data_IF_802597179406
#
_entry.id   IF_802597179406
#
_cell.length_a   1.000
_cell.length_b   1.000
_cell.length_c   1.000
_cell.angle_alpha   90.00
_cell.angle_beta   90.00
_cell.angle_gamma   90.00
#
_symmetry.space_group_name_H-M   'P 1'
#
loop_
_entity.id
_entity.type
_entity.pdbx_description
1 polymer ?
#
# COMPACT_ATOMS: atom_id res chain seq x y z
N UNK A 1 -22.32 19.84 10.64
CA UNK A 1 -21.98 18.95 9.66
C UNK A 1 -20.95 17.84 10.09
N UNK A 2 -21.08 16.79 10.89
CA UNK A 2 -20.18 15.72 11.09
C UNK A 2 -20.08 14.41 9.93
N UNK A 3 -18.48 14.64 9.33
CA UNK A 3 -18.55 13.94 8.30
C UNK A 3 -17.76 12.78 9.04
N UNK A 4 -18.30 11.81 9.05
CA UNK A 4 -17.41 10.62 9.83
C UNK A 4 -17.02 10.15 8.41
N UNK A 5 -15.40 10.81 8.70
CA UNK A 5 -14.54 9.61 7.76
C UNK A 5 -14.69 8.44 8.32
N UNK A 6 -15.18 7.63 7.83
CA UNK A 6 -15.51 6.34 8.16
C UNK A 6 -13.92 5.51 7.14
N UNK A 7 -13.44 4.83 8.29
CA UNK A 7 -11.54 4.68 8.09
C UNK A 7 -12.12 3.33 7.27
N UNK A 8 -11.44 3.53 5.98
CA UNK A 8 -11.89 2.15 5.38
C UNK A 8 -10.71 1.46 5.80
N UNK A 9 -10.46 -0.09 5.18
CA UNK A 9 -9.98 -1.10 6.02
C UNK A 9 -8.34 -1.02 5.18
N UNK A 10 -7.42 -1.17 5.60
CA UNK A 10 -6.61 -0.93 5.40
C UNK A 10 -5.70 -2.39 5.11
N UNK A 11 -5.65 -2.93 4.09
CA UNK A 11 -4.67 -4.20 3.80
C UNK A 11 -3.07 -3.59 3.11
N UNK A 12 -2.44 -4.69 3.68
CA UNK A 12 -0.84 -4.59 2.60
C UNK A 12 -1.39 -5.97 1.39
N UNK A 13 -0.59 -5.08 -0.05
CA UNK A 13 -0.91 -6.01 -0.99
C UNK A 13 0.82 -5.48 -1.56
N UNK A 14 0.80 -5.96 -2.79
CA UNK A 14 2.13 -6.10 -3.78
C UNK A 14 1.20 -5.68 -5.35
N UNK A 15 2.41 -4.65 -5.57
CA UNK A 15 1.73 -3.76 -6.64
C UNK A 15 1.87 -5.03 -8.05
N UNK A 16 1.23 -5.70 -8.91
CA UNK A 16 1.22 -6.30 -10.01
C UNK A 16 1.30 -6.20 -11.56
N UNK A 17 0.60 -4.79 -11.66
CA UNK A 17 0.63 -4.42 -12.53
C UNK A 17 0.34 -2.62 -12.74
N UNK A 18 0.74 -2.02 -13.81
CA UNK A 18 0.15 -0.53 -13.35
C UNK A 18 -0.22 -0.32 -15.09
N UNK A 19 -1.73 0.16 -14.89
CA UNK A 19 -2.19 0.50 -16.15
C UNK A 19 -2.31 2.30 -16.12
N UNK A 20 -2.46 2.48 -17.67
CA UNK A 20 -2.39 3.58 -18.19
C UNK A 20 -2.85 4.89 -17.53
N UNK A 21 -3.99 4.87 -16.93
CA UNK A 21 -4.78 5.96 -16.42
C UNK A 21 -4.26 5.99 -14.97
N UNK A 22 -3.31 5.60 -14.57
CA UNK A 22 -2.84 6.17 -12.90
C UNK A 22 -3.45 4.55 -12.08
N UNK A 23 -4.23 4.11 -12.55
CA UNK A 23 -4.16 2.98 -11.50
C UNK A 23 -3.46 1.92 -11.17
N UNK A 24 -3.23 1.15 -10.65
CA UNK A 24 -2.54 0.28 -10.33
C UNK A 24 -3.55 -0.96 -9.92
N UNK A 25 -3.04 -2.20 -10.75
CA UNK A 25 -3.52 -3.64 -9.80
C UNK A 25 -2.87 -4.20 -8.90
N UNK A 26 -3.11 -4.21 -7.80
CA UNK A 26 -2.74 -4.52 -6.34
C UNK A 26 -3.45 -5.90 -6.25
N UNK A 27 -2.76 -6.86 -5.81
CA UNK A 27 -2.75 -8.09 -5.02
C UNK A 27 -2.73 -8.21 -3.34
N UNK A 28 -3.76 -8.08 -2.84
CA UNK A 28 -3.54 -8.67 -1.22
C UNK A 28 -3.09 -9.84 -0.67
N UNK A 29 -2.68 -9.51 -0.06
CA UNK A 29 -2.21 -11.03 0.73
C UNK A 29 -3.27 -11.66 0.97
N UNK A 30 -4.57 -11.46 1.06
CA UNK A 30 -6.02 -12.43 0.77
C UNK A 30 -5.38 -13.10 -0.02
N UNK A 31 -5.22 -13.10 -1.63
CA UNK A 31 -4.77 -13.41 -2.91
C UNK A 31 -6.17 -12.61 -3.96
N UNK A 32 -6.50 -11.86 -2.92
CA UNK A 32 -7.69 -11.04 -4.03
C UNK A 32 -6.93 -9.74 -4.87
N UNK A 33 -7.28 -9.49 -6.46
CA UNK A 33 -6.66 -8.39 -7.03
C UNK A 33 -7.41 -7.01 -7.11
N UNK A 34 -7.40 -6.04 -6.64
CA UNK A 34 -7.81 -5.07 -6.37
C UNK A 34 -7.30 -3.99 -7.54
N UNK A 35 -8.03 -3.01 -7.98
CA UNK A 35 -7.70 -1.37 -8.52
C UNK A 35 -7.58 -0.56 -7.75
N UNK A 36 -6.72 0.26 -7.54
CA UNK A 36 -6.60 1.07 -6.22
C UNK A 36 -5.63 2.23 -7.39
N UNK A 37 -6.38 3.33 -7.02
CA UNK A 37 -5.62 4.83 -7.35
C UNK A 37 -5.04 5.44 -6.24
N UNK A 38 -3.60 6.48 -6.78
CA UNK A 38 -2.81 6.88 -5.78
C UNK A 38 -3.91 8.05 -4.34
N UNK A 39 -3.50 8.42 -3.41
CA UNK A 39 -4.40 9.31 -2.76
C UNK A 39 -3.58 10.51 -2.73
N UNK A 40 -3.98 11.98 -2.95
CA UNK A 40 -3.68 12.95 -3.19
C UNK A 40 -2.32 13.15 -1.73
N UNK A 41 -1.59 12.34 -0.92
CA UNK A 41 -0.86 12.29 -0.01
C UNK A 41 0.09 11.98 -1.37
N UNK A 42 0.14 10.84 -1.82
CA UNK A 42 0.92 10.37 -2.70
C UNK A 42 1.73 11.46 -3.96
N UNK A 43 0.55 11.71 -4.06
CA UNK A 43 0.39 13.11 -5.42
C UNK A 43 1.42 14.29 -4.92
N UNK A 44 1.16 14.70 -3.55
CA UNK A 44 2.21 15.99 -3.25
C UNK A 44 3.25 15.58 -2.87
N UNK A 45 3.61 14.36 -2.46
CA UNK A 45 5.29 13.83 -2.01
C UNK A 45 5.86 13.33 -3.27
N UNK A 46 5.34 13.19 -4.48
CA UNK A 46 5.85 12.65 -5.51
C UNK A 46 6.40 11.37 -5.24
N UNK A 47 5.63 10.23 -4.45
CA UNK A 47 6.02 9.07 -4.57
C UNK A 47 5.86 7.77 -5.68
N UNK A 48 6.68 8.08 -6.23
CA UNK A 48 6.18 6.73 -7.95
C UNK A 48 6.25 5.49 -6.90
N UNK A 49 5.08 4.74 -7.82
CA UNK A 49 4.87 3.17 -7.63
C UNK A 49 5.49 3.00 -8.75
N UNK A 50 6.10 1.21 -8.52
CA UNK A 50 6.45 0.67 -9.65
C UNK A 50 5.60 -0.81 -9.60
N UNK A 51 5.73 -1.79 -10.53
CA UNK A 51 5.84 -2.85 -10.49
C UNK A 51 6.76 -3.56 -9.31
N UNK A 52 5.60 -4.51 -8.26
CA UNK A 52 6.50 -5.64 -7.30
C UNK A 52 6.64 -4.23 -6.27
N UNK A 53 6.29 -3.54 -6.02
CA UNK A 53 6.12 -2.12 -5.00
C UNK A 53 5.33 -2.94 -3.75
N UNK A 54 5.55 -2.84 -2.26
CA UNK A 54 4.47 -3.12 -1.31
C UNK A 54 4.08 -1.98 -0.66
N UNK A 55 2.46 -2.07 -0.91
CA UNK A 55 1.92 -0.77 -0.63
C UNK A 55 0.84 -1.03 -0.14
N UNK A 56 0.01 -0.18 1.04
CA UNK A 56 -0.51 -0.35 1.44
C UNK A 56 -2.18 0.30 1.26
N UNK A 57 -3.20 -0.80 0.66
CA UNK A 57 -4.33 -0.28 0.64
C UNK A 57 -5.25 -0.11 1.30
N UNK A 58 -6.29 1.32 1.27
CA UNK A 58 -7.46 1.91 2.27
C UNK A 58 -8.58 0.94 0.95
N UNK A 59 -9.00 0.29 1.67
CA UNK A 59 -10.71 -0.47 0.97
C UNK A 59 -11.77 0.37 1.91
N UNK A 60 -13.19 0.45 0.90
CA UNK A 60 -14.13 1.04 1.30
C UNK A 60 -15.10 -0.21 1.82
N UNK A 61 -15.72 -0.21 2.91
CA UNK A 61 -16.35 -1.76 3.33
C UNK A 61 -18.05 -2.30 2.54
N UNK A 62 -17.63 -0.76 1.20
CA UNK A 62 -19.00 -1.08 0.36
C UNK A 62 -18.70 -1.79 -1.01
N UNK A 63 -17.36 -1.70 -0.89
CA UNK A 63 -16.67 -1.69 -2.81
C UNK A 63 -15.07 -2.56 -2.05
N UNK A 64 -15.02 -3.42 -2.28
CA UNK A 64 -13.87 -4.62 -2.29
C UNK A 64 -12.79 -4.32 -3.28
N UNK A 65 -13.20 -4.20 -4.37
CA UNK A 65 -12.70 -4.19 -5.60
C UNK A 65 -11.97 -3.17 -6.33
N UNK A 66 -12.46 -2.02 -5.21
CA UNK A 66 -11.64 -0.81 -5.27
C UNK A 66 -11.20 0.12 -4.38
N UNK A 67 -9.50 0.36 -4.45
CA UNK A 67 -8.64 1.05 -3.11
C UNK A 67 -7.92 1.96 -3.43
N UNK A 68 -7.32 2.50 -2.40
CA UNK A 68 -6.92 3.99 -2.27
C UNK A 68 -5.84 3.57 -1.47
N UNK A 69 -4.37 3.95 -2.61
CA UNK A 69 -3.75 3.66 -1.98
C UNK A 69 -2.73 4.79 -1.35
N UNK A 70 -2.64 4.19 0.21
CA UNK A 70 -2.15 5.45 0.98
C UNK A 70 -0.89 5.81 1.14
N UNK A 71 0.01 4.71 1.28
CA UNK A 71 1.81 4.56 1.18
C UNK A 71 1.88 3.36 1.13
N UNK A 72 3.52 3.49 0.92
CA UNK A 72 4.31 2.58 -0.08
C UNK A 72 4.91 2.52 1.39
N UNK A 73 5.28 0.89 1.44
CA UNK A 73 6.53 -0.03 2.25
C UNK A 73 7.77 0.24 1.98
N UNK A 74 8.40 1.41 2.60
CA UNK A 74 9.98 1.47 2.05
C UNK A 74 10.63 0.53 3.40
N UNK A 75 11.37 -0.99 2.70
CA UNK A 75 11.39 -1.64 3.39
C UNK A 75 13.06 -0.78 4.18
N UNK A 76 13.17 -0.71 5.12
CA UNK A 76 13.73 0.42 6.21
C UNK A 76 15.05 -1.19 6.62
N UNK A 77 15.81 -1.67 5.77
CA UNK A 77 16.74 -1.71 5.91
C UNK A 77 17.29 -3.00 7.66
N UNK A 78 17.29 -3.87 7.43
CA UNK A 78 17.21 -4.62 8.73
C UNK A 78 19.26 -5.00 8.74
N UNK A 79 19.15 -3.71 9.56
CA UNK A 79 21.09 -3.78 9.80
C UNK A 79 21.53 -3.74 11.26
N UNK A 80 20.55 -4.08 12.11
CA UNK A 80 20.94 -4.10 13.21
C UNK A 80 20.53 -4.73 14.07
N UNK A 81 20.50 -6.46 13.97
CA UNK A 81 20.37 -7.34 15.01
C UNK A 81 21.28 -8.56 14.62
N UNK A 82 22.34 -8.25 13.91
CA UNK A 82 23.52 -9.76 14.10
C UNK A 82 24.49 -9.12 14.89
N UNK A 83 24.46 -8.36 16.17
CA UNK A 83 26.10 -7.86 16.80
C UNK A 83 25.37 -8.43 18.53
N UNK A 84 24.14 -9.01 18.80
CA UNK A 84 24.19 -9.46 19.97
C UNK A 84 24.51 -11.10 19.98
N UNK A 85 25.22 -11.68 19.16
CA UNK A 85 25.64 -13.37 19.10
C UNK A 85 26.77 -13.10 19.34
N UNK A 86 27.94 -12.67 19.92
CA UNK A 86 29.29 -12.49 20.58
C UNK A 86 29.61 -11.66 21.43
N UNK A 87 28.50 -12.36 22.37
CA UNK A 87 29.66 -12.37 23.62
C UNK A 87 29.07 -13.39 24.67
N UNK A 88 29.31 -14.40 24.88
CA UNK A 88 29.93 -15.60 25.28
C UNK A 88 30.92 -16.41 24.99
#
# INVERSE_FOLDING_TARGET
MMANKTKGLQLPGEVTQCLSNGMFRIRLENGFLVVAYISGKIRRNSIRILLGDQVVVEICAYDLSRGRIVYRLNQKKKINTIKQKKLI
#
